data_IF_212181905233
#
_entry.id   IF_212181905233
#
_cell.length_a   1.000
_cell.length_b   1.000
_cell.length_c   1.000
_cell.angle_alpha   90.00
_cell.angle_beta   90.00
_cell.angle_gamma   90.00
#
_symmetry.space_group_name_H-M   'P 1'
#
loop_
_entity.id
_entity.type
_entity.pdbx_description
1 polymer ?
#
# COMPACT_ATOMS: atom_id res chain seq x y z
N UNK A 1 -24.91 -7.21 31.46
CA UNK A 1 -23.99 -7.86 30.45
C UNK A 1 -24.46 -7.33 29.16
N UNK A 2 -23.75 -6.33 28.62
CA UNK A 2 -24.80 -5.55 26.99
C UNK A 2 -23.30 -6.45 26.34
N UNK A 3 -23.06 -7.40 25.26
CA UNK A 3 -22.40 -7.59 24.70
C UNK A 3 -23.14 -7.78 22.93
N UNK A 4 -22.87 -6.57 22.74
CA UNK A 4 -23.60 -6.83 21.19
C UNK A 4 -22.75 -5.73 20.76
N UNK A 5 -21.53 -5.50 20.99
CA UNK A 5 -20.46 -4.72 20.29
C UNK A 5 -19.64 -5.35 18.98
N UNK A 6 -19.69 -5.39 17.05
CA UNK A 6 -18.82 -5.13 16.48
C UNK A 6 -17.92 -6.17 16.06
N UNK A 7 -18.42 -7.19 15.72
CA UNK A 7 -17.43 -8.11 14.73
C UNK A 7 -17.60 -8.43 12.58
N UNK A 8 -17.56 -7.58 12.49
CA UNK A 8 -17.58 -7.53 10.64
C UNK A 8 -16.60 -6.36 10.62
N UNK A 9 -15.24 -6.60 11.52
CA UNK A 9 -14.06 -5.80 10.79
C UNK A 9 -13.21 -7.14 10.09
N UNK A 10 -13.77 -7.32 9.34
CA UNK A 10 -12.94 -8.26 8.19
C UNK A 10 -11.38 -7.76 7.90
N UNK A 11 -10.73 -8.18 8.24
CA UNK A 11 -8.46 -8.14 8.29
C UNK A 11 -8.49 -6.56 7.56
N UNK A 12 -8.43 -5.88 8.05
CA UNK A 12 -7.79 -4.65 8.08
C UNK A 12 -6.35 -4.62 7.91
N UNK A 13 -5.81 -5.58 7.04
CA UNK A 13 -4.68 -5.67 6.82
C UNK A 13 -4.04 -4.28 6.81
N UNK A 14 -3.06 -3.99 8.16
CA UNK A 14 -2.48 -3.14 8.34
C UNK A 14 -1.55 -2.67 7.44
N UNK A 15 -2.10 -1.93 5.96
CA UNK A 15 -0.97 -1.69 4.89
C UNK A 15 -0.35 -0.64 5.32
N UNK A 16 -0.42 0.22 5.92
CA UNK A 16 0.42 0.90 6.38
C UNK A 16 2.03 0.70 7.10
N UNK A 17 1.38 -0.58 8.12
CA UNK A 17 2.42 -1.12 8.48
C UNK A 17 3.21 -2.09 7.40
N UNK A 18 2.39 -2.43 6.21
CA UNK A 18 2.92 -3.91 5.59
C UNK A 18 3.84 -2.40 4.70
N UNK A 19 3.71 -1.28 4.17
CA UNK A 19 4.19 -0.22 3.35
C UNK A 19 5.33 0.45 4.06
N UNK A 20 5.16 0.83 5.12
CA UNK A 20 6.44 1.15 6.09
C UNK A 20 7.77 0.39 5.67
N UNK A 21 7.33 -0.80 5.82
CA UNK A 21 8.66 -1.92 5.61
C UNK A 21 9.25 -2.33 4.52
N UNK A 22 8.50 -2.10 3.39
CA UNK A 22 9.01 -1.90 2.00
C UNK A 22 9.51 -0.56 1.54
N UNK A 23 10.86 -0.56 0.46
CA UNK A 23 11.30 0.63 -0.34
C UNK A 23 10.43 1.47 -0.45
N UNK A 24 9.24 1.92 -0.28
CA UNK A 24 8.44 2.75 -0.74
C UNK A 24 7.91 3.72 -0.46
N UNK A 25 7.73 5.31 -1.09
CA UNK A 25 7.35 6.40 -0.33
C UNK A 25 5.90 6.47 -0.45
N UNK A 26 5.70 7.08 0.76
CA UNK A 26 4.09 6.51 0.67
C UNK A 26 3.59 8.02 1.22
N UNK A 27 2.94 8.86 0.23
CA UNK A 27 1.82 9.68 0.68
C UNK A 27 0.81 9.58 0.55
N UNK A 28 -0.33 10.40 1.13
CA UNK A 28 -1.55 10.25 1.97
C UNK A 28 -2.33 11.98 1.04
N UNK A 29 -3.11 11.59 0.13
CA UNK A 29 -3.35 12.52 -0.65
C UNK A 29 -5.15 12.29 -0.44
N UNK A 30 -5.57 13.69 0.05
CA UNK A 30 -6.90 13.33 -0.07
C UNK A 30 -7.37 12.36 0.63
N UNK A 31 -8.43 11.07 0.09
CA UNK A 31 -8.54 9.72 0.64
C UNK A 31 -8.53 8.55 -0.23
N UNK A 32 -6.71 8.78 -0.67
CA UNK A 32 -6.18 7.76 -1.85
C UNK A 32 -5.10 7.69 -1.00
N UNK A 33 -4.43 6.38 -0.83
CA UNK A 33 -2.79 6.07 -0.87
C UNK A 33 -1.81 6.25 -1.95
N UNK A 34 -0.96 7.21 -2.01
CA UNK A 34 -0.12 7.07 -3.02
C UNK A 34 0.91 6.84 -3.03
N UNK A 35 1.67 5.37 -3.61
CA UNK A 35 3.09 5.48 -3.01
C UNK A 35 3.81 4.53 -4.06
N UNK A 36 4.72 5.28 -3.74
CA UNK A 36 6.08 5.43 -5.28
C UNK A 36 7.35 4.44 -5.12
N UNK A 37 7.39 3.41 -5.62
CA UNK A 37 8.41 2.43 -5.39
C UNK A 37 9.77 3.12 -5.72
N UNK A 38 10.71 2.79 -4.67
CA UNK A 38 11.58 3.07 -4.77
C UNK A 38 12.72 4.69 -3.78
N UNK A 39 12.04 4.78 -3.28
CA UNK A 39 12.14 6.04 -2.37
C UNK A 39 13.37 7.23 -2.88
N UNK A 40 13.45 7.39 -4.14
CA UNK A 40 14.17 7.97 -4.93
C UNK A 40 15.32 7.43 -5.59
N UNK A 41 15.50 6.22 -5.17
CA UNK A 41 16.33 5.55 -5.83
C UNK A 41 16.15 4.03 -6.60
N UNK A 42 16.87 3.76 -7.43
CA UNK A 42 16.59 2.91 -8.28
C UNK A 42 16.83 1.26 -7.75
N UNK A 43 15.90 0.58 -7.49
CA UNK A 43 15.91 -0.26 -6.30
C UNK A 43 16.32 -1.50 -7.16
N UNK A 44 16.77 -2.72 -6.86
CA UNK A 44 17.06 -4.13 -7.88
C UNK A 44 16.42 -4.19 -8.14
N UNK A 45 16.13 -5.12 -9.60
CA UNK A 45 15.14 -5.98 -9.88
C UNK A 45 13.86 -6.66 -9.34
N UNK A 46 14.72 -7.70 -8.38
CA UNK A 46 14.20 -8.70 -7.34
C UNK A 46 13.23 -7.97 -6.74
N UNK A 47 13.75 -6.84 -5.88
CA UNK A 47 13.46 -6.18 -4.99
C UNK A 47 11.91 -5.34 -5.64
N UNK A 48 12.32 -4.84 -6.47
CA UNK A 48 11.20 -3.81 -7.56
C UNK A 48 10.00 -4.63 -7.59
N UNK A 49 10.06 -5.72 -8.16
CA UNK A 49 9.24 -7.05 -8.51
C UNK A 49 8.60 -7.07 -7.19
N UNK A 50 9.32 -7.36 -6.39
CA UNK A 50 8.75 -8.20 -4.82
C UNK A 50 8.09 -7.08 -4.22
N UNK A 51 8.48 -5.79 -4.54
CA UNK A 51 7.49 -4.63 -3.98
C UNK A 51 6.18 -4.37 -4.80
N UNK A 52 6.76 -4.49 -6.31
CA UNK A 52 5.41 -4.00 -7.26
C UNK A 52 4.24 -5.01 -7.03
N UNK A 53 4.89 -6.54 -6.86
CA UNK A 53 4.01 -7.71 -6.66
C UNK A 53 3.04 -7.73 -4.74
N UNK A 54 3.74 -7.25 -4.05
CA UNK A 54 2.67 -7.22 -2.58
C UNK A 54 1.69 -5.66 -2.76
N UNK A 55 2.11 -4.78 -4.17
CA UNK A 55 1.43 -3.58 -3.44
C UNK A 55 -0.02 -4.20 -4.83
N UNK A 56 0.38 -5.05 -5.42
CA UNK A 56 -0.72 -5.64 -5.92
C UNK A 56 -1.96 -6.26 -5.52
N UNK A 57 -1.01 -7.35 -4.65
CA UNK A 57 -1.60 -8.00 -3.77
C UNK A 57 -2.96 -7.40 -2.39
N UNK A 58 -2.11 -5.91 -2.46
CA UNK A 58 -2.77 -5.37 -1.19
C UNK A 58 -4.15 -3.97 -2.12
N UNK A 59 -4.27 -4.55 -3.35
CA UNK A 59 -5.22 -4.14 -3.96
C UNK A 59 -4.67 -2.38 -3.96
N UNK A 60 -3.55 -2.14 -4.60
CA UNK A 60 -2.91 -0.92 -5.13
C UNK A 60 -3.02 -0.58 -7.04
N UNK A 61 -3.37 -0.22 -7.21
CA UNK A 61 -3.42 0.15 -8.82
C UNK A 61 -2.29 0.83 -9.03
N UNK A 62 -1.68 0.75 -10.08
CA UNK A 62 -0.66 1.19 -11.23
C UNK A 62 -1.11 2.66 -11.72
N UNK A 63 -0.49 3.43 -11.62
CA UNK A 63 -0.74 4.91 -12.15
C UNK A 63 0.36 5.30 -12.92
N UNK A 64 0.32 4.48 -14.57
CA UNK A 64 1.07 5.16 -15.72
C UNK A 64 2.03 6.21 -15.78
N UNK A 65 1.37 7.52 -15.68
CA UNK A 65 1.30 8.47 -15.46
C UNK A 65 1.98 9.03 -14.23
N UNK A 66 1.68 9.14 -13.32
CA UNK A 66 2.50 8.81 -12.64
C UNK A 66 3.91 8.62 -11.42
N UNK A 67 3.56 7.54 -12.38
CA UNK A 67 4.44 5.99 -11.79
C UNK A 67 4.33 5.58 -10.43
N UNK A 68 2.68 5.70 -10.44
CA UNK A 68 3.09 5.52 -8.49
C UNK A 68 1.39 4.35 -8.00
N UNK A 69 1.60 4.05 -7.25
CA UNK A 69 0.55 2.95 -6.83
C UNK A 69 -0.62 3.85 -5.81
N UNK A 70 -1.71 3.70 -6.05
CA UNK A 70 -2.76 4.57 -5.98
C UNK A 70 -3.69 3.11 -5.34
N UNK A 71 -4.54 3.30 -3.91
CA UNK A 71 -5.38 2.73 -3.26
C UNK A 71 -6.14 3.71 -2.89
N UNK A 72 -7.92 3.48 -3.19
CA UNK A 72 -8.62 4.39 -2.18
C UNK A 72 -8.89 3.70 -0.83
N UNK A 73 -8.50 4.82 -0.02
CA UNK A 73 -8.85 4.09 1.43
C UNK A 73 -10.31 4.05 2.08
#
# INVERSE_FOLDING_TARGET
MGEEEGRRRSRSVDVEGELSKLPVDVSREDDELVVKVGKGRRLPEDEFRNTISKLKRMGFKFDPDTKTWRKRT
#
